data_IF_473436835631
#
_entry.id   IF_473436835631
#
_cell.length_a   1.000
_cell.length_b   1.000
_cell.length_c   1.000
_cell.angle_alpha   90.00
_cell.angle_beta   90.00
_cell.angle_gamma   90.00
#
_symmetry.space_group_name_H-M   'P 1'
#
loop_
_entity.id
_entity.type
_entity.pdbx_description
1 polymer ?
#
# COMPACT_ATOMS: atom_id res chain seq x y z
N UNK A 1 5.81 11.76 -6.09
CA UNK A 1 4.81 12.33 -6.57
C UNK A 1 3.77 11.67 -5.60
N UNK A 2 3.25 12.76 -5.49
CA UNK A 2 1.39 12.49 -4.36
C UNK A 2 0.64 12.39 -5.48
N UNK A 3 0.11 11.23 -5.35
CA UNK A 3 -1.27 10.37 -6.40
C UNK A 3 -2.20 11.61 -6.32
N UNK A 4 -2.70 11.48 -7.50
CA UNK A 4 -4.18 12.32 -7.93
C UNK A 4 -5.23 12.19 -6.68
N UNK A 5 -5.10 10.66 -6.84
CA UNK A 5 -6.76 10.19 -5.78
C UNK A 5 -5.66 10.58 -4.51
N UNK A 6 -5.00 10.98 -3.62
CA UNK A 6 -4.10 11.76 -2.71
C UNK A 6 -4.80 13.09 -2.79
N UNK A 7 -4.64 13.86 -3.68
CA UNK A 7 -5.03 15.15 -3.83
C UNK A 7 -6.03 15.33 -3.65
N UNK A 8 -6.86 14.74 -4.42
CA UNK A 8 -8.67 14.60 -4.08
C UNK A 8 -8.87 14.15 -2.84
N UNK A 9 -8.32 13.48 -1.91
CA UNK A 9 -8.84 12.89 -0.51
C UNK A 9 -8.45 14.15 0.74
N UNK A 10 -7.27 14.94 -0.03
CA UNK A 10 -6.63 16.33 0.87
C UNK A 10 -8.32 17.02 0.93
N UNK A 11 -8.33 17.24 -0.64
CA UNK A 11 -9.41 18.19 -0.71
C UNK A 11 -10.64 18.03 -0.10
N UNK A 12 -10.95 17.04 -0.45
CA UNK A 12 -12.06 16.33 0.18
C UNK A 12 -12.39 16.42 1.77
N UNK A 13 -11.34 16.11 2.47
CA UNK A 13 -11.04 16.07 3.95
C UNK A 13 -10.98 17.38 4.47
N UNK A 14 -10.97 18.52 3.46
CA UNK A 14 -10.66 20.13 4.30
C UNK A 14 -11.92 20.42 4.25
N UNK A 15 -12.96 19.87 3.68
CA UNK A 15 -14.02 20.41 3.07
C UNK A 15 -15.26 20.26 3.89
N UNK A 16 -15.02 18.01 4.54
CA UNK A 16 -16.01 17.53 5.02
C UNK A 16 -15.11 17.25 6.52
N UNK A 17 -14.11 16.89 6.87
CA UNK A 17 -13.98 16.68 7.75
C UNK A 17 -12.63 17.86 8.76
N UNK A 18 -12.73 18.60 8.39
CA UNK A 18 -11.55 19.73 9.02
C UNK A 18 -11.56 20.16 10.17
N UNK A 19 -12.12 19.97 11.33
CA UNK A 19 -12.42 19.56 12.47
C UNK A 19 -11.57 18.62 12.96
N UNK A 20 -11.22 17.65 11.95
CA UNK A 20 -10.34 16.04 12.84
C UNK A 20 -8.74 16.29 12.40
N UNK A 21 -8.04 16.06 13.61
CA UNK A 21 -6.25 16.33 13.45
C UNK A 21 -5.81 15.49 12.30
N UNK A 22 -6.22 14.74 11.15
CA UNK A 22 -5.51 13.96 10.16
C UNK A 22 -4.27 14.09 9.80
N UNK A 23 -3.29 13.32 10.18
CA UNK A 23 -1.76 13.61 9.51
C UNK A 23 -1.64 13.35 8.34
N UNK A 24 -1.19 14.13 7.48
CA UNK A 24 -1.12 14.04 6.07
C UNK A 24 0.59 13.25 5.81
N UNK A 25 0.72 12.87 4.41
CA UNK A 25 1.70 12.02 4.25
C UNK A 25 2.06 12.71 3.23
N UNK A 26 4.17 12.22 2.91
CA UNK A 26 4.57 12.47 1.83
C UNK A 26 4.70 11.00 1.20
N UNK A 27 4.48 10.96 0.14
CA UNK A 27 4.39 9.37 -0.31
C UNK A 27 6.12 9.06 -0.42
N UNK A 28 6.38 7.82 -0.28
CA UNK A 28 7.73 7.32 -0.27
C UNK A 28 7.72 6.56 -1.94
N UNK A 29 6.67 6.25 -2.55
CA UNK A 29 7.09 5.72 -4.00
C UNK A 29 7.49 6.50 -4.62
N UNK A 30 8.36 5.09 -5.65
CA UNK A 30 9.13 6.07 -6.68
C UNK A 30 9.81 4.92 -7.41
N UNK A 31 10.66 5.48 -8.57
CA UNK A 31 11.87 4.38 -9.40
C UNK A 31 13.01 5.27 -8.93
N UNK A 32 14.09 4.62 -8.78
CA UNK A 32 15.17 5.37 -8.70
C UNK A 32 16.06 4.67 -9.48
N UNK A 33 17.09 4.93 -10.52
CA UNK A 33 18.14 4.29 -11.08
C UNK A 33 19.61 5.00 -10.15
N UNK A 34 20.15 3.10 -9.84
CA UNK A 34 21.20 3.38 -8.82
C UNK A 34 22.50 3.55 -9.91
N UNK A 35 23.81 3.66 -9.42
CA UNK A 35 25.03 3.80 -10.24
C UNK A 35 25.09 2.25 -10.05
N UNK A 36 25.69 1.59 -11.47
CA UNK A 36 26.58 0.54 -11.46
C UNK A 36 27.56 0.53 -12.29
N UNK A 37 28.35 -0.84 -12.22
CA UNK A 37 29.46 -0.68 -13.17
C UNK A 37 29.16 -0.92 -14.62
N UNK A 38 30.09 -0.10 -15.97
CA UNK A 38 30.11 -0.55 -17.31
C UNK A 38 29.07 -1.55 -17.46
N UNK A 39 27.92 -1.87 -18.48
CA UNK A 39 27.06 -3.17 -18.39
C UNK A 39 26.17 -3.49 -17.72
N UNK A 40 26.11 -2.87 -16.85
CA UNK A 40 24.83 -3.08 -15.52
C UNK A 40 23.89 -1.90 -15.26
N UNK A 41 22.74 -2.60 -15.39
CA UNK A 41 21.51 -1.44 -15.36
C UNK A 41 20.42 -2.01 -13.86
N UNK A 42 20.96 -0.83 -12.77
CA UNK A 42 20.90 -0.95 -11.35
C UNK A 42 19.31 -0.03 -11.50
N UNK A 43 18.12 -0.49 -11.18
CA UNK A 43 16.85 -0.10 -10.61
C UNK A 43 16.73 -0.28 -8.98
N UNK A 44 15.96 0.47 -8.54
CA UNK A 44 15.61 0.74 -7.14
C UNK A 44 13.97 0.98 -7.17
N UNK A 45 12.98 0.63 -6.59
CA UNK A 45 11.61 0.96 -6.41
C UNK A 45 11.22 0.83 -5.51
N UNK A 46 10.53 1.46 -4.81
CA UNK A 46 9.64 1.65 -3.76
C UNK A 46 8.14 1.67 -4.72
N UNK A 47 7.48 0.63 -4.48
CA UNK A 47 5.84 0.16 -5.00
C UNK A 47 5.00 -0.02 -3.70
N UNK A 48 3.51 1.01 -4.18
CA UNK A 48 2.64 0.46 -3.31
C UNK A 48 1.91 -1.13 -3.33
N UNK A 49 2.07 -1.28 -1.72
CA UNK A 49 0.74 -2.37 -1.88
C UNK A 49 -0.50 -2.16 -2.60
N UNK A 50 -0.79 -2.98 -3.22
CA UNK A 50 -1.98 -3.11 -3.84
C UNK A 50 -3.19 -2.94 -3.26
N UNK A 51 -3.45 -3.28 -2.14
CA UNK A 51 -5.11 -3.07 -1.39
C UNK A 51 -4.50 -3.25 -0.20
N UNK A 52 -4.64 -2.46 0.89
CA UNK A 52 -4.46 -2.60 2.17
C UNK A 52 -6.33 -2.39 2.73
N UNK A 53 -6.18 -3.47 4.04
CA UNK A 53 -7.52 -3.58 4.94
C UNK A 53 -7.17 -2.59 5.86
N UNK A 54 -8.91 -1.96 6.12
CA UNK A 54 -9.14 -0.77 6.82
C UNK A 54 -9.72 -1.69 8.38
N UNK A 55 -9.54 -1.48 8.64
CA UNK A 55 -9.95 -2.19 10.29
C UNK A 55 -9.60 -1.10 11.78
N UNK A 56 -10.76 -0.48 11.71
CA UNK A 56 -11.22 0.58 12.96
C UNK A 56 -12.68 1.08 12.97
N UNK A 57 -12.88 1.15 14.45
CA UNK A 57 -14.24 1.71 14.70
C UNK A 57 -14.42 3.11 14.67
N UNK A 58 -13.75 3.74 15.34
CA UNK A 58 -13.76 5.78 15.10
C UNK A 58 -13.78 6.30 14.00
N UNK A 59 -14.14 7.47 13.02
CA UNK A 59 -14.14 8.09 12.25
C UNK A 59 -12.71 8.33 12.27
N UNK A 60 -12.30 9.20 12.80
CA UNK A 60 -10.79 9.49 12.89
C UNK A 60 -9.54 8.47 12.33
N UNK A 61 -10.09 7.20 13.13
CA UNK A 61 -9.50 6.25 13.00
C UNK A 61 -8.83 5.80 11.34
N UNK A 62 -10.46 5.56 10.58
CA UNK A 62 -10.85 5.33 9.34
C UNK A 62 -10.36 6.55 8.73
N UNK A 63 -10.40 7.88 8.81
CA UNK A 63 -9.89 8.89 7.69
C UNK A 63 -8.16 8.41 8.30
N UNK A 64 -7.84 8.20 9.16
CA UNK A 64 -6.02 8.36 9.31
C UNK A 64 -5.61 7.00 8.38
N UNK A 65 -6.33 5.99 8.48
CA UNK A 65 -5.48 5.05 7.70
C UNK A 65 -5.74 5.08 5.71
N UNK A 66 -7.29 5.83 5.54
CA UNK A 66 -7.34 6.09 4.66
C UNK A 66 -6.11 6.95 4.19
N UNK A 67 -6.19 8.11 4.68
CA UNK A 67 -4.97 8.93 4.51
C UNK A 67 -3.86 8.54 4.02
N UNK A 68 -3.08 7.39 5.11
CA UNK A 68 -1.91 6.76 4.87
C UNK A 68 -2.04 5.76 3.41
N UNK A 69 -3.13 4.97 3.42
CA UNK A 69 -3.32 4.25 1.91
C UNK A 69 -3.60 5.02 0.76
N UNK A 70 -4.17 6.19 0.94
CA UNK A 70 -4.20 6.98 -0.47
C UNK A 70 -2.60 7.66 -0.66
N UNK A 71 -2.17 7.81 0.36
CA UNK A 71 -1.07 8.79 0.25
C UNK A 71 0.29 7.73 -0.66
N UNK A 72 0.28 6.61 -0.22
CA UNK A 72 0.70 5.75 -1.14
C UNK A 72 0.82 5.11 -2.27
N UNK A 73 -0.56 5.28 -2.67
CA UNK A 73 -1.48 5.19 -3.98
C UNK A 73 -2.07 3.66 -3.86
N UNK A 74 -2.62 3.56 -2.76
CA UNK A 74 -2.89 1.96 -2.43
C UNK A 74 -4.08 1.85 -2.44
N UNK A 75 -4.91 0.67 -2.87
CA UNK A 75 -6.74 0.60 -2.74
C UNK A 75 -7.00 -0.01 -1.39
N UNK A 76 -8.05 0.95 -0.78
CA UNK A 76 -8.67 0.01 0.65
C UNK A 76 -9.56 -0.74 0.46
N UNK A 77 -9.72 -1.52 1.93
CA UNK A 77 -10.38 -2.90 1.66
C UNK A 77 -11.26 -2.52 3.02
N UNK A 78 -12.83 -2.24 2.64
CA UNK A 78 -13.69 -2.54 3.94
C UNK A 78 -14.48 -3.35 4.45
N UNK A 79 -14.47 -4.35 5.29
CA UNK A 79 -15.46 -5.01 5.85
C UNK A 79 -17.00 -4.50 5.89
N UNK A 80 -18.18 -4.86 5.18
CA UNK A 80 -19.44 -4.08 5.17
C UNK A 80 -19.99 -4.28 6.83
N UNK A 81 -19.39 -4.56 7.59
CA UNK A 81 -19.90 -5.57 8.60
C UNK A 81 -19.42 -4.02 9.35
N UNK A 82 -18.01 -3.13 8.89
CA UNK A 82 -17.42 -1.86 9.91
C UNK A 82 -18.60 -0.42 9.24
N UNK A 83 -19.65 -0.24 10.22
CA UNK A 83 -20.63 0.31 9.60
C UNK A 83 -20.08 1.92 9.55
N UNK A 84 -18.73 2.48 10.57
CA UNK A 84 -18.32 3.70 10.09
C UNK A 84 -17.86 3.62 9.17
N UNK A 85 -16.43 2.98 8.61
CA UNK A 85 -16.00 3.03 7.63
C UNK A 85 -16.69 2.96 6.03
N UNK A 86 -17.63 2.35 6.59
CA UNK A 86 -18.37 2.04 4.92
C UNK A 86 -19.47 3.54 5.05
N UNK A 87 -19.98 3.68 6.24
CA UNK A 87 -20.12 5.46 5.90
C UNK A 87 -19.08 6.26 5.63
N UNK A 88 -18.43 6.24 6.10
CA UNK A 88 -17.19 7.32 5.44
C UNK A 88 -17.26 7.12 4.03
N UNK A 89 -17.01 5.50 3.62
CA UNK A 89 -16.52 5.74 1.94
C UNK A 89 -17.86 5.77 0.88
N UNK A 90 -18.97 6.18 1.22
CA UNK A 90 -20.17 6.52 0.93
C UNK A 90 -19.92 7.63 0.51
N UNK A 91 -19.67 8.90 1.62
CA UNK A 91 -19.28 9.84 1.82
C UNK A 91 -18.54 10.45 0.65
N UNK A 92 -17.42 9.54 0.32
CA UNK A 92 -16.37 10.09 -0.51
C UNK A 92 -16.58 10.32 -1.66
N UNK A 93 -16.04 11.21 -2.56
CA UNK A 93 -16.37 11.34 -4.00
C UNK A 93 -16.00 10.22 -4.95
N UNK A 94 -16.97 10.35 -6.15
CA UNK A 94 -17.15 9.19 -6.61
C UNK A 94 -15.70 8.28 -7.40
N UNK A 95 -14.85 9.32 -7.50
CA UNK A 95 -13.48 9.17 -7.65
C UNK A 95 -12.99 7.97 -6.90
N UNK A 96 -12.93 8.69 -5.55
CA UNK A 96 -12.31 8.00 -4.60
C UNK A 96 -12.86 6.66 -4.28
N UNK A 97 -14.18 6.69 -4.95
CA UNK A 97 -14.95 5.70 -4.40
C UNK A 97 -14.59 4.18 -5.15
N UNK A 98 -14.13 4.59 -6.39
CA UNK A 98 -13.04 3.35 -7.06
C UNK A 98 -12.35 2.73 -6.42
N UNK A 99 -11.41 3.50 -5.77
CA UNK A 99 -10.52 3.14 -5.28
C UNK A 99 -10.66 2.36 -3.47
N UNK A 100 -11.89 2.06 -2.94
CA UNK A 100 -12.05 1.31 -2.04
C UNK A 100 -13.14 0.22 -2.65
N UNK A 101 -13.10 -0.86 -2.09
CA UNK A 101 -13.66 -2.07 -1.90
C UNK A 101 -14.22 -2.81 -0.73
N UNK A 102 -15.29 -3.14 -0.75
CA UNK A 102 -16.30 -3.76 -0.15
C UNK A 102 -16.14 -5.11 0.13
N UNK A 103 -15.79 -6.08 0.80
CA UNK A 103 -15.87 -7.32 0.96
C UNK A 103 -17.11 -7.71 2.32
N UNK A 104 -17.50 -8.75 2.22
CA UNK A 104 -18.02 -9.88 3.00
C UNK A 104 -17.33 -10.35 4.55
N UNK A 105 -15.61 -10.87 4.06
CA UNK A 105 -15.75 -12.04 4.93
C UNK A 105 -14.17 -11.37 4.19
N UNK A 106 -12.99 -11.28 5.64
CA UNK A 106 -11.97 -11.16 5.87
C UNK A 106 -11.31 -12.65 5.00
N UNK A 107 -11.50 -13.67 4.87
CA UNK A 107 -11.50 -14.85 4.60
C UNK A 107 -11.48 -15.09 2.94
N UNK A 108 -12.16 -14.45 2.18
CA UNK A 108 -12.50 -14.01 0.89
C UNK A 108 -11.97 -12.98 0.24
N UNK A 109 -11.73 -12.09 1.54
CA UNK A 109 -10.67 -10.76 0.78
C UNK A 109 -9.79 -10.37 0.52
N UNK A 110 -9.61 -9.73 -0.84
CA UNK A 110 -7.79 -10.30 -1.47
C UNK A 110 -7.37 -8.46 -1.06
N UNK A 111 -6.40 -8.86 -0.07
CA UNK A 111 -5.60 -7.31 0.72
C UNK A 111 -4.05 -7.91 1.03
N UNK A 112 -3.21 -7.18 0.86
CA UNK A 112 -1.76 -7.26 0.76
C UNK A 112 -1.29 -7.07 2.42
N UNK A 113 -2.33 -6.16 3.25
CA UNK A 113 -1.76 -5.42 4.64
C UNK A 113 -2.93 -5.49 4.97
N UNK A 114 -2.65 -4.73 6.34
CA UNK A 114 -3.88 -4.50 7.57
C UNK A 114 -3.34 -3.41 7.98
N UNK A 115 -4.25 -2.58 8.28
CA UNK A 115 -4.00 -1.16 9.57
C UNK A 115 -4.75 -1.71 10.46
N UNK A 116 -4.82 -1.97 11.36
CA UNK A 116 -5.55 -1.71 12.69
C UNK A 116 -5.51 -1.19 13.54
N UNK A 117 -6.77 -0.36 14.15
CA UNK A 117 -7.37 0.69 15.27
C UNK A 117 -7.58 -0.44 16.05
N UNK A 118 -7.48 -0.17 18.03
CA UNK A 118 -8.47 -0.96 18.71
C UNK A 118 -7.25 -1.68 19.77
N UNK A 119 -8.01 -2.53 20.15
CA UNK A 119 -7.46 -3.04 21.21
C UNK A 119 -6.59 -4.67 21.04
N UNK A 120 -6.11 -4.92 22.25
CA UNK A 120 -5.58 -6.64 22.45
C UNK A 120 -6.51 -7.68 21.43
N UNK A 121 -7.36 -7.54 21.97
CA UNK A 121 -8.29 -8.53 22.22
C UNK A 121 -8.69 -8.55 20.38
N UNK A 122 -8.95 -7.34 20.17
CA UNK A 122 -9.54 -7.32 18.77
C UNK A 122 -8.64 -7.48 17.41
N UNK A 123 -7.41 -7.07 18.12
CA UNK A 123 -6.32 -7.62 17.46
C UNK A 123 -5.86 -9.23 17.20
N UNK A 124 -6.21 -10.09 18.23
CA UNK A 124 -6.04 -11.18 18.79
C UNK A 124 -7.23 -11.66 17.33
N UNK A 125 -8.03 -10.96 17.27
CA UNK A 125 -9.42 -11.75 16.49
C UNK A 125 -9.11 -11.99 15.25
N UNK A 126 -8.80 -10.31 14.93
CA UNK A 126 -8.18 -9.89 13.39
C UNK A 126 -7.04 -11.47 13.26
N UNK A 127 -6.29 -11.20 13.94
CA UNK A 127 -4.66 -12.07 13.53
C UNK A 127 -5.33 -13.68 13.38
N UNK A 128 -6.68 -14.29 14.06
CA UNK A 128 -6.53 -15.71 14.11
C UNK A 128 -7.51 -15.97 12.44
N UNK A 129 -8.67 -14.84 12.58
CA UNK A 129 -9.03 -14.75 11.15
C UNK A 129 -8.21 -14.73 9.84
N UNK A 130 -7.18 -13.81 10.07
CA UNK A 130 -6.40 -13.48 9.09
C UNK A 130 -5.23 -14.94 8.93
N UNK A 131 -5.09 -15.70 9.94
CA UNK A 131 -4.30 -17.15 10.26
C UNK A 131 -4.77 -18.09 9.13
N UNK A 132 -6.41 -18.05 8.88
CA UNK A 132 -7.19 -18.90 8.53
C UNK A 132 -7.27 -18.69 6.76
N UNK A 133 -6.76 -17.49 6.45
CA UNK A 133 -6.47 -17.34 5.20
C UNK A 133 -5.63 -18.40 3.98
N UNK A 134 -6.03 -18.68 2.85
CA UNK A 134 -5.26 -19.33 2.27
C UNK A 134 -4.82 -18.21 1.44
N UNK A 135 -2.73 -18.76 0.71
CA UNK A 135 -1.97 -17.82 -0.16
C UNK A 135 -1.02 -17.08 1.04
N UNK A 136 -0.24 -15.92 0.28
CA UNK A 136 0.47 -14.96 1.04
C UNK A 136 -0.38 -14.59 2.59
N UNK A 137 1.61 -14.86 3.15
CA UNK A 137 1.43 -13.99 4.67
C UNK A 137 0.93 -12.93 4.56
N UNK A 138 0.15 -11.96 5.16
CA UNK A 138 -0.51 -10.99 5.31
C UNK A 138 -0.07 -10.20 6.46
N UNK A 139 0.65 -8.67 6.29
CA UNK A 139 1.02 -8.15 7.57
C UNK A 139 0.15 -7.19 7.80
N UNK A 140 -0.04 -7.42 9.44
CA UNK A 140 -0.90 -6.59 10.35
C UNK A 140 0.06 -5.47 10.79
N UNK A 141 -0.39 -3.95 10.80
CA UNK A 141 0.06 -2.87 11.66
C UNK A 141 -0.51 -2.82 12.41
N UNK A 142 -0.46 -2.66 13.87
CA UNK A 142 -1.81 -2.67 14.77
C UNK A 142 -0.79 -1.02 15.26
N UNK A 143 -1.98 -0.81 15.53
CA UNK A 143 -2.07 1.19 16.00
C UNK A 143 -2.69 0.90 17.49
N UNK A 144 -2.26 1.53 18.31
CA UNK A 144 -2.59 1.53 19.87
C UNK A 144 -3.59 2.54 20.22
N UNK A 145 -3.31 3.86 19.22
CA UNK A 145 -3.74 5.51 19.49
C UNK A 145 -4.54 5.62 18.00
N UNK A 146 -5.33 6.35 18.24
CA UNK A 146 -6.20 7.14 17.54
C UNK A 146 -5.32 8.27 16.49
N UNK A 147 -3.98 8.75 17.47
CA UNK A 147 -3.73 9.75 17.18
C UNK A 147 -1.66 9.10 16.39
N UNK A 148 -1.70 7.88 16.46
CA UNK A 148 -0.40 7.61 16.30
C UNK A 148 -0.41 7.90 14.56
N UNK A 149 0.75 7.81 14.16
CA UNK A 149 1.55 8.15 13.02
C UNK A 149 1.64 6.51 12.33
N UNK A 150 0.82 6.32 11.50
CA UNK A 150 1.01 5.39 10.69
C UNK A 150 2.44 5.43 9.37
N UNK A 151 3.20 4.34 9.96
CA UNK A 151 4.23 3.75 9.15
C UNK A 151 3.92 3.48 7.80
N UNK A 152 4.61 4.32 6.81
CA UNK A 152 4.26 3.96 5.62
C UNK A 152 4.95 2.89 4.97
N UNK A 153 6.03 2.80 5.23
CA UNK A 153 7.25 1.87 5.05
C UNK A 153 6.32 -0.07 5.57
N UNK A 154 5.41 0.09 5.94
CA UNK A 154 4.47 -0.99 6.07
C UNK A 154 3.29 -1.16 4.69
N UNK A 155 3.51 -0.27 4.18
CA UNK A 155 2.39 -0.39 3.03
C UNK A 155 3.03 -0.09 1.41
N UNK A 156 4.16 -0.11 1.74
CA UNK A 156 5.13 -0.44 0.29
C UNK A 156 6.00 -2.05 0.45
N UNK A 157 5.91 -1.88 -0.59
CA UNK A 157 7.31 -3.11 -1.25
C UNK A 157 8.87 -2.54 -1.56
N UNK A 158 9.78 -3.02 -1.69
CA UNK A 158 11.30 -2.18 -2.07
C UNK A 158 11.47 -3.58 -3.00
N UNK A 159 12.23 -2.87 -3.80
CA UNK A 159 12.48 -3.82 -5.27
C UNK A 159 13.74 -3.43 -5.80
N UNK A 160 14.33 -4.46 -5.95
CA UNK A 160 16.33 -4.32 -6.77
C UNK A 160 15.85 -4.64 -7.97
N UNK A 161 16.40 -4.36 -8.98
CA UNK A 161 16.34 -5.09 -10.12
C UNK A 161 17.88 -4.39 -10.65
N UNK A 162 18.67 -5.75 -10.89
CA UNK A 162 20.04 -5.50 -11.57
C UNK A 162 19.99 -6.72 -13.12
N UNK A 163 20.26 -5.57 -14.34
CA UNK A 163 20.17 -6.20 -15.64
C UNK A 163 21.69 -6.23 -15.96
N UNK A 164 22.12 -7.45 -16.57
CA UNK A 164 23.33 -7.29 -16.85
C UNK A 164 22.85 -6.64 -18.98
N UNK A 165 23.53 -5.40 -19.13
CA UNK A 165 23.22 -4.86 -20.35
C UNK A 165 24.74 -5.33 -21.41
N UNK A 166 25.57 -5.76 -20.79
CA UNK A 166 26.78 -6.32 -21.60
C UNK A 166 25.80 -7.61 -22.46
N UNK A 167 25.87 -6.81 -23.93
CA UNK A 167 25.90 -8.47 -24.79
C UNK A 167 26.04 -9.81 -24.39
N UNK A 168 25.63 -10.85 -23.79
CA UNK A 168 26.26 -11.70 -23.95
C UNK A 168 26.34 -12.54 -25.64
N UNK A 169 26.93 -12.38 -26.05
CA UNK A 169 27.62 -12.83 -27.61
C UNK A 169 28.67 -11.51 -27.92
N UNK A 170 29.43 -11.14 -27.44
CA UNK A 170 30.26 -10.00 -28.27
C UNK A 170 31.49 -10.88 -28.98
N UNK A 171 31.44 -12.23 -28.72
CA UNK A 171 32.75 -12.95 -29.29
C UNK A 171 32.34 -14.27 -30.13
N UNK A 172 31.16 -13.99 -30.65
CA UNK A 172 30.87 -15.21 -32.31
C UNK A 172 32.06 -14.90 -33.15
N UNK A 173 32.66 -13.74 -33.34
CA UNK A 173 33.81 -13.64 -34.42
C UNK A 173 34.91 -14.09 -33.95
N UNK A 174 34.92 -14.36 -32.82
CA UNK A 174 36.71 -15.02 -32.32
C UNK A 174 36.41 -16.20 -32.35
N UNK A 175 35.57 -16.74 -31.83
CA UNK A 175 35.16 -18.50 -32.61
C UNK A 175 35.41 -19.11 -33.67
N UNK A 176 35.20 -18.34 -34.89
CA UNK A 176 35.84 -18.20 -36.45
C UNK A 176 36.95 -18.44 -36.87
N UNK A 177 37.94 -17.87 -35.81
CA UNK A 177 39.14 -17.77 -36.35
C UNK A 177 40.31 -19.10 -36.03
N UNK A 178 39.63 -19.84 -35.58
CA UNK A 178 40.44 -21.19 -35.16
C UNK A 178 40.19 -22.36 -36.31
N UNK A 179 39.69 -21.87 -37.66
CA UNK A 179 39.75 -23.09 -38.49
C UNK A 179 40.01 -22.63 -39.41
N UNK A 180 41.73 -22.56 -39.56
CA UNK A 180 42.81 -22.25 -41.16
C UNK A 180 43.76 -23.28 -40.27
#
# INVERSE_FOLDING_TARGET
>A
ATSEIYTQFQTWLKQSAAALPIHLYTSPTGLYELPGPTGESNQYSILARHRVLVFAQHEHEVLQQLSAIFAVGSQAVILKSQATAVQIAKQLPKTLQQSVHMIDDISTGQFDAVLHHGNRESLVQLQQQIAKRQGAIVGITHLQDSQAHIPLERLVIERAISVNTAAAGGNASLMTLESS
#
